data_IF_387696512835
#
_entry.id   IF_387696512835
#
_cell.length_a   1.000
_cell.length_b   1.000
_cell.length_c   1.000
_cell.angle_alpha   90.00
_cell.angle_beta   90.00
_cell.angle_gamma   90.00
#
_symmetry.space_group_name_H-M   'P 1'
#
loop_
_entity.id
_entity.type
_entity.pdbx_description
1 polymer ?
#
# COMPACT_ATOMS: atom_id res chain seq x y z
N UNK A 1 -25.38 11.58 -24.91
CA UNK A 1 -25.38 10.08 -24.27
C UNK A 1 -23.76 10.20 -24.84
N UNK A 2 -22.72 10.52 -23.83
CA UNK A 2 -21.68 10.38 -24.12
C UNK A 2 -20.44 9.10 -24.65
N UNK A 3 -19.82 9.60 -25.32
CA UNK A 3 -19.05 8.04 -25.51
C UNK A 3 -17.86 7.93 -24.84
N UNK A 4 -18.57 6.61 -24.50
CA UNK A 4 -17.35 5.66 -23.54
C UNK A 4 -16.37 4.75 -24.11
N UNK A 5 -16.14 5.03 -25.22
CA UNK A 5 -15.06 4.08 -26.28
C UNK A 5 -14.65 4.87 -26.81
N UNK A 6 -14.08 6.18 -26.31
CA UNK A 6 -13.08 6.71 -27.31
C UNK A 6 -11.30 5.91 -27.96
N UNK A 7 -11.62 5.88 -29.10
CA UNK A 7 -10.50 5.04 -29.60
C UNK A 7 -8.87 5.09 -29.45
N UNK A 8 -8.89 5.93 -28.78
CA UNK A 8 -7.79 7.07 -28.42
C UNK A 8 -7.53 6.72 -26.63
N UNK A 9 -8.16 6.05 -26.11
CA UNK A 9 -8.14 5.89 -24.42
C UNK A 9 -6.47 5.55 -24.56
N UNK A 10 -5.49 5.92 -23.87
CA UNK A 10 -4.28 5.67 -23.43
C UNK A 10 -4.21 5.61 -21.91
N UNK A 11 -4.10 4.33 -21.02
CA UNK A 11 -4.05 4.13 -19.62
C UNK A 11 -2.86 5.08 -19.45
N UNK A 12 -3.11 6.11 -18.59
CA UNK A 12 -1.89 7.17 -17.92
C UNK A 12 -1.30 5.95 -16.91
N UNK A 13 0.71 5.88 -17.45
CA UNK A 13 1.28 5.29 -16.18
C UNK A 13 1.13 5.77 -15.00
N UNK A 14 0.66 5.19 -14.48
CA UNK A 14 -0.03 5.48 -12.87
C UNK A 14 1.28 5.01 -12.08
N UNK A 15 2.03 5.87 -10.73
CA UNK A 15 2.87 5.43 -10.02
C UNK A 15 2.54 4.23 -9.44
N UNK A 16 4.16 3.30 -9.09
CA UNK A 16 3.05 2.21 -8.35
C UNK A 16 2.79 2.80 -6.86
N UNK A 17 2.87 1.79 -6.37
CA UNK A 17 2.41 2.18 -4.74
C UNK A 17 3.70 2.48 -3.78
N UNK A 18 5.28 1.91 -4.31
CA UNK A 18 6.67 2.35 -3.86
C UNK A 18 6.76 3.55 -4.32
N UNK A 19 6.42 4.25 -5.24
CA UNK A 19 6.80 5.18 -6.08
C UNK A 19 5.98 6.42 -5.23
N UNK A 20 4.54 5.70 -4.83
CA UNK A 20 4.23 6.40 -4.12
C UNK A 20 4.24 7.15 -2.27
N UNK A 21 4.65 5.65 -1.83
CA UNK A 21 5.14 5.37 -0.48
C UNK A 21 6.50 6.34 -0.33
N UNK A 22 7.34 6.58 -1.70
CA UNK A 22 8.60 7.15 -1.55
C UNK A 22 8.23 8.73 -1.59
N UNK A 23 7.19 8.96 -2.30
CA UNK A 23 7.15 10.37 -1.91
C UNK A 23 6.27 11.03 -0.98
N UNK A 24 5.39 10.05 -0.09
CA UNK A 24 4.60 10.15 1.03
C UNK A 24 5.04 10.35 2.11
N UNK A 25 6.37 9.25 2.61
CA UNK A 25 7.18 9.37 3.48
C UNK A 25 8.30 10.93 3.55
N UNK A 26 8.87 11.56 2.47
CA UNK A 26 9.39 12.38 2.26
C UNK A 26 8.61 13.84 2.38
N UNK A 27 7.07 13.64 1.93
CA UNK A 27 6.12 14.70 2.50
C UNK A 27 5.42 15.06 3.85
N UNK A 28 5.40 13.98 4.25
CA UNK A 28 4.98 13.28 5.20
C UNK A 28 5.35 12.91 6.53
N UNK A 29 6.24 11.98 6.31
CA UNK A 29 7.04 11.49 7.84
C UNK A 29 8.29 12.77 8.24
N UNK A 30 8.41 13.49 7.81
CA UNK A 30 9.49 14.72 8.01
C UNK A 30 8.78 15.78 8.81
N UNK A 31 7.36 15.74 8.75
CA UNK A 31 6.70 16.36 9.57
C UNK A 31 6.20 15.67 11.24
N UNK A 32 6.61 14.28 11.76
CA UNK A 32 6.43 13.09 12.75
C UNK A 32 7.50 13.54 13.52
N UNK A 33 7.28 13.28 14.58
CA UNK A 33 8.24 12.86 15.66
C UNK A 33 9.30 11.97 15.05
N UNK A 34 10.54 12.16 15.21
CA UNK A 34 11.42 10.94 14.81
C UNK A 34 10.64 9.33 15.41
N UNK A 35 10.68 8.99 16.50
CA UNK A 35 9.65 7.95 17.04
C UNK A 35 8.31 7.56 15.96
N UNK A 36 7.44 8.28 15.71
CA UNK A 36 6.71 7.63 14.79
C UNK A 36 7.14 7.64 13.82
N UNK A 37 7.74 8.48 13.02
CA UNK A 37 8.42 8.19 11.45
C UNK A 37 8.58 6.91 11.41
N UNK A 38 9.62 6.54 12.16
CA UNK A 38 10.17 5.18 12.80
C UNK A 38 9.59 4.46 12.55
N UNK A 39 9.03 4.02 13.45
CA UNK A 39 7.37 3.25 13.29
C UNK A 39 7.11 3.20 11.82
N UNK A 40 6.06 4.39 11.63
CA UNK A 40 5.69 3.98 10.02
C UNK A 40 6.12 3.47 8.94
N UNK A 41 7.25 3.62 8.90
CA UNK A 41 8.56 3.23 7.92
C UNK A 41 8.36 2.21 8.17
N UNK A 42 8.37 1.91 9.35
CA UNK A 42 8.85 -0.93 9.93
C UNK A 42 7.35 -0.36 9.11
N UNK A 43 6.25 -0.16 9.45
CA UNK A 43 4.84 -0.59 9.08
C UNK A 43 4.65 -0.64 7.84
N UNK A 44 5.14 0.36 6.83
CA UNK A 44 5.36 0.15 5.19
C UNK A 44 6.14 -0.55 5.26
N UNK A 45 6.94 -0.94 5.39
CA UNK A 45 8.07 -1.68 4.87
C UNK A 45 7.70 -3.05 5.39
N UNK A 46 7.57 -3.48 6.39
CA UNK A 46 6.97 -4.87 6.83
C UNK A 46 5.93 -5.51 6.43
N UNK A 47 4.50 -4.22 5.97
CA UNK A 47 2.98 -4.77 6.08
C UNK A 47 2.20 -4.31 4.48
N UNK A 48 3.03 -2.83 4.19
CA UNK A 48 2.42 -2.61 2.80
C UNK A 48 3.08 -3.11 1.38
N UNK A 49 4.51 -2.62 1.71
CA UNK A 49 5.54 -2.78 0.71
C UNK A 49 5.56 -4.26 -0.05
N UNK A 50 5.31 -5.34 0.86
CA UNK A 50 5.44 -6.93 0.35
C UNK A 50 4.23 -6.89 -0.61
N UNK A 51 2.68 -6.47 -0.38
CA UNK A 51 1.79 -6.87 -1.19
C UNK A 51 1.50 -5.83 -2.16
N UNK A 52 1.42 -4.42 -1.94
CA UNK A 52 1.13 -3.45 -2.79
C UNK A 52 2.45 -2.65 -3.64
N UNK A 53 3.68 -2.89 -3.59
CA UNK A 53 5.06 -2.03 -3.40
C UNK A 53 4.93 -2.36 -5.14
N UNK A 54 4.59 -3.34 -5.82
CA UNK A 54 4.65 -3.38 -7.54
C UNK A 54 3.31 -2.65 -8.17
N UNK A 55 2.41 -3.00 -7.28
CA UNK A 55 0.98 -2.49 -8.37
C UNK A 55 1.20 -0.83 -8.87
N UNK A 56 0.45 -0.57 -9.59
CA UNK A 56 0.14 0.69 -9.94
C UNK A 56 -0.86 1.23 -9.23
N UNK A 57 -0.73 2.35 -8.56
CA UNK A 57 -2.03 2.95 -7.77
C UNK A 57 -3.65 2.59 -8.31
N UNK A 58 -3.81 2.62 -9.71
CA UNK A 58 -4.98 2.66 -10.03
C UNK A 58 -5.18 1.23 -10.00
N UNK A 59 -5.07 -0.16 -9.67
CA UNK A 59 -5.06 -1.73 -9.26
C UNK A 59 -5.11 -1.71 -8.20
N UNK A 60 -5.28 -0.95 -7.06
CA UNK A 60 -5.25 -1.13 -5.08
C UNK A 60 -6.72 -1.09 -5.46
N UNK A 61 -7.31 -2.46 -5.39
CA UNK A 61 -8.95 -2.31 -5.42
C UNK A 61 -9.27 -2.52 -3.79
N UNK A 62 -10.57 -2.48 -3.00
CA UNK A 62 -10.78 -2.97 -2.30
C UNK A 62 -10.68 -4.71 -2.16
N UNK A 63 -10.53 -5.48 -2.87
CA UNK A 63 -10.72 -6.73 -3.28
C UNK A 63 -8.87 -7.02 -2.53
N UNK A 64 -8.00 -6.44 -3.34
CA UNK A 64 -6.53 -6.14 -3.12
C UNK A 64 -6.32 -5.79 -1.74
N UNK A 65 -7.05 -4.83 -0.89
CA UNK A 65 -6.91 -4.71 0.50
C UNK A 65 -7.16 -5.61 1.18
N UNK A 66 -8.51 -6.53 1.11
CA UNK A 66 -8.91 -7.37 1.86
C UNK A 66 -8.44 -8.66 1.88
N UNK A 67 -7.62 -9.14 0.71
CA UNK A 67 -6.52 -9.99 0.65
C UNK A 67 -5.76 -9.77 1.48
N UNK A 68 -4.62 -8.60 1.17
CA UNK A 68 -3.69 -7.94 2.48
C UNK A 68 -4.01 -8.24 3.39
N UNK A 69 -5.00 -8.17 4.08
CA UNK A 69 -5.76 -8.02 5.51
C UNK A 69 -5.54 -8.97 5.44
N UNK A 70 -6.55 -10.22 5.23
CA UNK A 70 -6.70 -12.03 4.84
C UNK A 70 -5.58 -12.41 5.34
N UNK A 71 -4.36 -12.09 4.59
CA UNK A 71 -2.63 -12.68 4.70
C UNK A 71 -1.99 -12.08 6.13
N UNK A 72 -2.39 -10.56 6.56
CA UNK A 72 -1.84 -10.13 7.53
C UNK A 72 -2.18 -10.92 8.72
N UNK A 73 -3.75 -11.07 8.76
CA UNK A 73 -4.16 -12.19 9.88
C UNK A 73 -4.13 -12.93 10.10
N UNK A 74 -3.49 -14.05 8.75
CA UNK A 74 -2.87 -15.37 8.91
C UNK A 74 -1.63 -15.62 9.57
N UNK A 75 -0.81 -14.23 9.06
CA UNK A 75 0.96 -14.08 9.62
C UNK A 75 1.18 -13.53 11.46
N UNK A 76 0.02 -13.02 11.67
CA UNK A 76 -0.39 -12.75 13.10
C UNK A 76 -0.71 -13.82 14.09
N UNK A 77 -1.64 -14.55 13.22
CA UNK A 77 -2.66 -15.90 13.68
C UNK A 77 -1.48 -16.88 14.66
N UNK A 78 0.20 -16.98 13.98
CA UNK A 78 0.60 -18.13 15.06
C UNK A 78 1.30 -17.48 15.99
N UNK A 79 2.24 -15.70 16.13
CA UNK A 79 2.88 -15.16 16.88
C UNK A 79 1.70 -14.97 18.58
N UNK A 80 0.66 -14.33 18.10
CA UNK A 80 -0.24 -13.68 18.89
C UNK A 80 -0.89 -14.63 20.14
N UNK A 81 -0.54 -16.05 19.63
CA UNK A 81 -1.93 -16.92 20.48
C UNK A 81 -0.63 -18.00 21.09
N UNK A 82 0.64 -18.00 21.23
CA UNK A 82 1.62 -18.55 21.64
C UNK A 82 2.46 -18.20 23.19
N UNK A 83 1.43 -17.80 24.04
CA UNK A 83 1.49 -17.45 25.30
C UNK A 83 -0.03 -17.73 26.03
N UNK A 84 -0.52 -18.64 25.93
CA UNK A 84 -1.45 -19.21 26.53
C UNK A 84 -0.90 -20.85 27.55
#
# INVERSE_FOLDING_TARGET
MSDVNSLHYRARPTATFEQFITRWERDVLTQHKRSTGSADRSRIRRHLLPYLGSKPMTDISTQVLQEMVKLGIERCGFHAFRHG
#
